data_IF_152027760412
#
_entry.id   IF_152027760412
#
_cell.length_a   1.000
_cell.length_b   1.000
_cell.length_c   1.000
_cell.angle_alpha   90.00
_cell.angle_beta   90.00
_cell.angle_gamma   90.00
#
_symmetry.space_group_name_H-M   'P 1'
#
loop_
_entity.id
_entity.type
_entity.pdbx_description
1 polymer ?
#
# COMPACT_ATOMS: atom_id res chain seq x y z
N UNK A 1 22.51 52.59 34.19
CA UNK A 1 22.16 50.92 34.22
C UNK A 1 21.13 50.67 32.72
N UNK A 2 21.87 50.40 31.64
CA UNK A 2 20.94 50.10 30.60
C UNK A 2 20.52 48.38 31.08
N UNK A 3 19.38 48.93 30.50
CA UNK A 3 18.18 47.83 30.67
C UNK A 3 18.22 46.50 29.37
N UNK A 4 19.04 45.74 29.52
CA UNK A 4 19.32 44.93 28.03
C UNK A 4 17.73 44.50 27.84
N UNK A 5 17.63 45.07 26.28
CA UNK A 5 16.49 44.34 25.85
C UNK A 5 16.56 42.08 25.71
N UNK A 6 15.17 42.24 26.30
CA UNK A 6 14.71 40.83 26.72
C UNK A 6 14.49 40.12 25.10
N UNK A 7 15.75 39.68 24.35
CA UNK A 7 15.43 39.27 22.63
C UNK A 7 14.18 38.10 23.01
N UNK A 8 13.59 38.27 22.32
CA UNK A 8 12.50 36.67 22.24
C UNK A 8 13.08 35.84 21.50
N UNK A 9 14.16 35.26 22.08
CA UNK A 9 15.01 33.95 20.96
C UNK A 9 13.92 33.07 20.64
N UNK A 10 12.37 32.78 20.83
CA UNK A 10 11.38 31.89 20.59
C UNK A 10 11.02 32.52 18.74
N UNK A 11 11.34 33.63 18.78
CA UNK A 11 10.68 34.06 17.43
C UNK A 11 11.50 33.36 16.00
N UNK A 12 13.05 33.94 16.03
CA UNK A 12 13.87 33.24 15.11
C UNK A 12 13.60 31.74 15.09
N UNK A 13 13.77 31.13 16.32
CA UNK A 13 13.39 29.69 16.59
C UNK A 13 12.35 29.35 16.11
N UNK A 14 10.95 29.74 16.32
CA UNK A 14 9.91 29.25 15.28
C UNK A 14 9.68 29.56 13.89
N UNK A 15 10.32 30.34 13.48
CA UNK A 15 10.94 30.67 12.06
C UNK A 15 11.98 29.74 11.21
N UNK A 16 12.79 29.53 12.31
CA UNK A 16 13.91 28.62 11.58
C UNK A 16 13.01 27.09 11.67
N UNK A 17 12.22 26.92 12.57
CA UNK A 17 11.55 25.51 12.30
C UNK A 17 10.39 25.07 11.01
N UNK A 18 10.08 26.25 11.28
CA UNK A 18 8.96 26.71 10.07
C UNK A 18 9.43 26.43 9.06
N UNK A 19 10.46 26.82 8.75
CA UNK A 19 11.15 27.02 6.94
C UNK A 19 11.89 25.83 6.92
N UNK A 20 12.42 25.38 8.03
CA UNK A 20 13.16 23.44 8.12
C UNK A 20 12.05 22.69 7.47
N UNK A 21 10.95 22.89 7.96
CA UNK A 21 9.58 21.70 7.90
C UNK A 21 8.77 22.48 6.79
N UNK A 22 8.80 23.37 5.98
CA UNK A 22 8.44 24.05 4.90
C UNK A 22 9.30 23.56 3.52
N UNK A 23 10.62 23.31 4.01
CA UNK A 23 11.38 23.09 3.07
C UNK A 23 11.53 21.27 3.08
N UNK A 24 11.61 20.78 4.29
CA UNK A 24 11.39 19.30 4.07
C UNK A 24 9.78 18.64 3.16
N UNK A 25 8.77 19.72 3.43
CA UNK A 25 7.54 19.14 2.79
C UNK A 25 7.97 19.53 1.39
N UNK A 26 8.28 20.83 0.89
CA UNK A 26 8.05 20.98 -0.10
C UNK A 26 9.21 19.93 -0.69
N UNK A 27 10.75 19.15 -0.72
CA UNK A 27 11.15 18.83 -1.17
C UNK A 27 10.84 17.20 -1.44
N UNK A 28 9.72 16.64 -0.57
CA UNK A 28 9.68 15.39 -0.68
C UNK A 28 7.92 15.74 -1.70
N UNK A 29 7.29 16.54 -1.39
CA UNK A 29 6.15 16.78 -2.64
C UNK A 29 6.54 16.88 -3.80
N UNK A 30 8.05 17.27 -3.59
CA UNK A 30 8.31 17.68 -5.59
C UNK A 30 8.81 16.65 -6.07
N UNK A 31 9.38 15.66 -5.26
CA UNK A 31 10.31 14.43 -4.94
C UNK A 31 8.97 13.07 -5.58
N UNK A 32 8.53 13.26 -4.42
CA UNK A 32 7.28 11.95 -4.72
C UNK A 32 5.75 12.15 -5.49
N UNK A 33 5.52 14.07 -5.68
CA UNK A 33 4.97 14.11 -6.53
C UNK A 33 3.44 14.13 -5.74
N UNK A 34 3.69 13.60 -4.77
CA UNK A 34 2.49 13.77 -3.31
C UNK A 34 2.33 14.84 -2.20
N UNK A 35 1.79 15.84 -2.25
CA UNK A 35 1.70 16.34 -1.13
C UNK A 35 1.46 16.10 0.24
N UNK A 36 0.35 15.23 -0.05
CA UNK A 36 0.12 14.30 1.58
C UNK A 36 0.75 13.57 1.82
N UNK A 37 2.22 13.13 1.06
CA UNK A 37 2.70 12.21 1.74
C UNK A 37 3.08 11.54 3.29
N UNK A 38 2.48 12.75 4.19
CA UNK A 38 2.96 12.43 5.47
C UNK A 38 1.35 12.08 6.26
N UNK A 39 0.57 12.67 5.88
CA UNK A 39 -0.63 12.50 5.88
C UNK A 39 -1.41 11.10 6.24
N UNK A 40 -1.56 10.58 7.67
CA UNK A 40 -2.00 9.39 8.06
C UNK A 40 -3.15 8.73 7.28
N UNK A 41 -4.18 9.25 6.93
CA UNK A 41 -5.29 8.78 6.48
C UNK A 41 -4.79 8.09 4.69
N UNK A 42 -5.27 7.03 4.16
CA UNK A 42 -5.08 6.53 3.33
C UNK A 42 -6.21 7.06 2.01
N UNK A 43 -5.63 7.18 1.19
CA UNK A 43 -7.16 6.78 0.13
C UNK A 43 -7.47 5.93 -0.74
N UNK A 44 -8.65 5.88 -0.44
CA UNK A 44 -9.44 4.54 -1.06
C UNK A 44 -9.87 4.64 -2.45
N UNK A 45 -9.28 3.32 -3.01
CA UNK A 45 -9.68 3.04 -4.40
C UNK A 45 -10.62 2.12 -4.59
N UNK A 46 -11.84 2.36 -5.32
CA UNK A 46 -12.53 1.32 -5.65
C UNK A 46 -11.51 0.00 -6.76
N UNK A 47 -11.59 -1.23 -7.10
CA UNK A 47 -10.64 -2.25 -7.72
C UNK A 47 -12.09 -2.46 -8.79
N UNK A 48 -11.93 -2.70 -10.04
CA UNK A 48 -12.80 -3.49 -10.94
C UNK A 48 -12.79 -4.44 -11.32
N UNK A 49 -11.65 -5.47 -10.40
CA UNK A 49 -11.52 -6.58 -10.93
C UNK A 49 -10.57 -7.01 -10.15
N UNK A 50 -10.74 -8.30 -9.00
CA UNK A 50 -9.77 -9.10 -7.94
C UNK A 50 -9.56 -10.38 -8.80
N UNK A 51 -8.54 -10.85 -8.77
CA UNK A 51 -8.18 -12.53 -9.22
C UNK A 51 -7.87 -12.94 -7.74
N UNK A 52 -8.17 -14.10 -7.76
CA UNK A 52 -7.79 -15.30 -6.43
C UNK A 52 -7.48 -16.25 -6.92
N UNK A 53 -5.99 -16.57 -7.17
CA UNK A 53 -5.48 -18.02 -7.31
C UNK A 53 -5.57 -18.84 -6.00
N UNK A 54 -6.24 -19.79 -6.03
CA UNK A 54 -6.52 -20.63 -5.30
C UNK A 54 -5.95 -22.15 -5.18
N UNK A 55 -4.38 -22.91 -4.88
CA UNK A 55 -3.70 -23.59 -5.05
C UNK A 55 -4.12 -24.11 -6.70
N UNK A 56 -3.53 -23.39 -7.86
CA UNK A 56 -3.90 -23.59 -9.16
C UNK A 56 -5.31 -23.77 -9.74
N UNK A 57 -6.47 -22.86 -8.73
CA UNK A 57 -7.47 -22.72 -9.93
C UNK A 57 -7.70 -21.14 -9.88
N UNK A 58 -8.33 -20.16 -10.79
CA UNK A 58 -8.32 -18.86 -10.70
C UNK A 58 -9.48 -18.55 -10.66
N UNK A 59 -9.74 -17.52 -9.82
CA UNK A 59 -11.49 -17.25 -9.57
C UNK A 59 -11.29 -15.20 -10.27
N UNK A 60 -12.05 -15.26 -11.30
CA UNK A 60 -11.87 -13.93 -11.37
C UNK A 60 -13.33 -13.47 -10.66
N UNK A 61 -13.61 -12.38 -9.91
CA UNK A 61 -14.47 -11.83 -9.45
C UNK A 61 -14.71 -10.11 -9.94
N UNK A 62 -15.78 -9.86 -9.75
CA UNK A 62 -15.86 -8.53 -10.73
C UNK A 62 -17.04 -7.77 -9.64
N UNK A 63 -17.09 -6.45 -9.94
CA UNK A 63 -17.80 -5.83 -9.17
C UNK A 63 -19.78 -6.28 -9.45
N UNK A 64 -20.16 -6.71 -8.38
CA UNK A 64 -22.17 -7.32 -8.78
C UNK A 64 -21.66 -8.78 -8.19
N UNK A 65 -20.60 -9.14 -7.88
CA UNK A 65 -20.43 -10.63 -7.95
C UNK A 65 -20.31 -10.28 -6.48
N UNK A 66 -21.04 -11.59 -5.65
CA UNK A 66 -21.32 -11.26 -4.13
C UNK A 66 -19.98 -11.89 -3.41
N UNK A 67 -19.17 -12.49 -3.70
CA UNK A 67 -17.70 -12.16 -2.74
C UNK A 67 -16.75 -11.17 -3.42
N UNK A 68 -16.95 -10.11 -4.65
CA UNK A 68 -16.62 -8.86 -4.47
C UNK A 68 -16.22 -7.85 -3.60
N UNK A 69 -17.58 -7.43 -3.33
CA UNK A 69 -17.53 -6.32 -2.29
C UNK A 69 -16.77 -6.57 -0.73
N UNK A 70 -16.76 -7.88 -0.52
CA UNK A 70 -16.29 -8.18 0.83
C UNK A 70 -14.63 -8.32 0.48
N UNK A 71 -14.28 -8.92 -0.37
CA UNK A 71 -12.79 -8.94 -0.59
C UNK A 71 -12.55 -7.57 -0.70
N UNK A 72 -13.23 -6.54 -1.61
CA UNK A 72 -12.53 -5.08 -1.31
C UNK A 72 -12.59 -4.47 -0.50
N UNK A 73 -13.57 -4.49 0.22
CA UNK A 73 -13.49 -4.19 1.82
C UNK A 73 -12.21 -4.74 2.39
N UNK A 74 -12.30 -5.88 2.52
CA UNK A 74 -10.87 -6.41 3.06
C UNK A 74 -10.05 -5.56 2.34
N UNK A 75 -9.68 -5.73 1.12
CA UNK A 75 -8.47 -4.97 0.71
C UNK A 75 -8.17 -3.51 1.40
N UNK A 76 -9.24 -2.76 1.22
CA UNK A 76 -8.99 -1.52 1.10
C UNK A 76 -8.82 -0.87 2.99
N UNK A 77 -9.74 -1.91 3.92
CA UNK A 77 -9.31 -1.68 5.13
C UNK A 77 -7.11 -2.18 5.52
N UNK A 78 -7.33 -3.03 4.78
CA UNK A 78 -6.17 -3.63 4.97
C UNK A 78 -4.28 -2.36 4.32
N UNK A 79 -5.14 -1.64 3.12
CA UNK A 79 -4.42 -0.79 2.65
C UNK A 79 -4.50 0.71 3.67
N UNK A 80 -5.28 0.61 4.56
CA UNK A 80 -5.77 1.79 5.28
C UNK A 80 -4.71 2.24 6.02
N UNK A 81 -3.50 1.75 6.48
CA UNK A 81 -2.43 1.47 7.25
C UNK A 81 -1.23 1.03 6.99
N UNK A 82 -0.15 1.36 6.50
CA UNK A 82 1.31 0.93 6.33
C UNK A 82 2.06 0.94 7.31
N UNK A 83 2.58 -0.41 8.10
CA UNK A 83 3.82 -0.42 8.99
C UNK A 83 5.26 0.15 8.47
N UNK A 84 5.36 0.02 7.11
CA UNK A 84 6.45 1.20 6.82
C UNK A 84 5.97 1.97 5.70
N UNK A 85 6.74 3.12 5.27
CA UNK A 85 6.54 4.45 4.54
C UNK A 85 7.87 4.05 3.37
N UNK A 86 8.44 3.14 3.79
CA UNK A 86 9.53 2.95 2.25
C UNK A 86 9.09 1.70 1.70
N UNK A 87 9.79 1.56 0.28
CA UNK A 87 9.55 0.52 -0.58
C UNK A 87 10.57 -0.58 0.23
N UNK A 88 10.09 -1.54 0.60
CA UNK A 88 10.78 -2.83 0.23
C UNK A 88 11.58 -3.43 -0.70
N UNK A 89 13.07 -3.57 -0.94
CA UNK A 89 13.26 -3.83 -1.86
C UNK A 89 13.35 -5.64 -2.38
N UNK A 90 12.24 -6.13 -2.77
CA UNK A 90 11.74 -7.55 -3.18
C UNK A 90 11.15 -7.52 -4.26
N UNK A 91 11.61 -8.32 -5.04
CA UNK A 91 11.45 -8.14 -6.57
C UNK A 91 10.08 -10.07 -6.55
N UNK A 92 9.26 -9.92 -7.33
CA UNK A 92 8.57 -11.52 -7.40
C UNK A 92 9.50 -11.80 -8.89
N UNK A 93 10.31 -12.71 -8.48
CA UNK A 93 10.76 -13.98 -9.75
C UNK A 93 9.97 -14.37 -10.51
N UNK A 94 9.95 -14.93 -11.57
CA UNK A 94 9.22 -16.41 -12.35
C UNK A 94 8.96 -16.91 -11.80
N UNK A 95 10.08 -18.01 -11.02
CA UNK A 95 9.89 -19.31 -10.22
C UNK A 95 8.66 -19.02 -8.81
N UNK A 96 8.78 -17.77 -8.29
CA UNK A 96 7.86 -17.21 -7.36
C UNK A 96 6.28 -17.07 -8.17
N UNK A 97 6.31 -16.12 -9.16
CA UNK A 97 4.97 -15.72 -9.94
C UNK A 97 4.24 -17.52 -10.11
N UNK A 98 5.12 -18.71 -10.97
CA UNK A 98 4.59 -19.84 -11.30
C UNK A 98 4.38 -20.03 -9.82
N UNK A 99 4.96 -20.56 -8.66
CA UNK A 99 4.35 -20.97 -7.62
C UNK A 99 2.83 -19.83 -7.24
N UNK A 100 2.93 -19.02 -7.66
CA UNK A 100 1.37 -17.82 -7.10
C UNK A 100 0.45 -18.45 -7.84
N UNK A 101 0.82 -19.00 -9.10
CA UNK A 101 -0.50 -19.63 -9.70
C UNK A 101 -0.77 -20.29 -9.48
N UNK A 102 -0.13 -21.41 -9.17
CA UNK A 102 -0.34 -23.14 -9.12
C UNK A 102 -0.39 -23.71 -7.73
N UNK A 103 0.01 -22.84 -6.89
CA UNK A 103 0.72 -23.26 -5.27
C UNK A 103 0.33 -22.96 -4.07
N UNK A 104 0.06 -21.71 -4.39
CA UNK A 104 -0.62 -20.95 -3.69
C UNK A 104 -1.73 -20.00 -3.31
N UNK A 105 -1.85 -19.87 -2.31
CA UNK A 105 -2.94 -18.55 -2.13
C UNK A 105 -2.88 -17.22 -2.49
N UNK A 106 -3.40 -16.34 -3.29
CA UNK A 106 -2.53 -14.98 -3.83
C UNK A 106 -3.89 -14.65 -4.23
N UNK A 107 -3.90 -12.83 -3.59
CA UNK A 107 -5.12 -11.77 -3.93
C UNK A 107 -4.72 -11.00 -4.92
N UNK A 108 -5.07 -10.89 -6.29
CA UNK A 108 -4.61 -9.92 -7.37
C UNK A 108 -6.01 -9.04 -7.44
N UNK A 109 -5.07 -7.30 -7.36
CA UNK A 109 -6.42 -6.63 -7.21
C UNK A 109 -6.24 -5.72 -8.71
N UNK A 110 -6.66 -5.35 -9.40
CA UNK A 110 -6.50 -4.14 -10.34
C UNK A 110 -7.51 -3.23 -10.49
N UNK A 111 -7.16 -1.97 -10.65
CA UNK A 111 -7.59 -1.15 -10.53
C UNK A 111 -7.95 -0.22 -12.11
N UNK A 112 -8.82 0.95 -12.48
CA UNK A 112 -9.11 1.39 -13.79
C UNK A 112 -8.08 2.51 -13.81
N UNK A 113 -7.92 2.56 -12.47
CA UNK A 113 -6.96 4.26 -13.17
C UNK A 113 -5.48 3.43 -12.21
N UNK A 114 -3.79 4.70 -12.19
CA UNK A 114 -3.11 4.52 -11.64
C UNK A 114 -3.62 4.94 -9.45
N UNK A 115 -3.07 4.28 -8.83
CA UNK A 115 -3.37 4.56 -7.42
C UNK A 115 -2.54 5.19 -6.57
N UNK A 116 -2.46 5.90 -5.58
CA UNK A 116 -1.10 5.97 -4.96
C UNK A 116 -1.61 6.52 -3.60
N UNK A 117 -0.52 5.90 -2.51
CA UNK A 117 -1.05 5.80 -1.49
C UNK A 117 0.14 7.01 -0.80
N UNK A 118 -0.93 7.89 0.40
CA UNK A 118 0.16 9.10 1.27
C UNK A 118 1.18 8.17 1.68
N UNK A 119 2.34 7.84 1.18
CA UNK A 119 3.81 7.60 1.22
C UNK A 119 4.99 8.18 0.60
N UNK A 120 6.12 9.07 1.24
CA UNK A 120 7.33 9.70 1.25
C UNK A 120 7.81 8.89 -0.21
N UNK A 121 7.11 8.05 -0.96
CA UNK A 121 7.82 7.24 -2.26
C UNK A 121 7.07 7.76 -3.27
N UNK A 122 7.93 8.17 -4.23
CA UNK A 122 7.37 7.58 -5.65
C UNK A 122 6.66 6.72 -5.88
N UNK A 123 5.39 6.66 -6.16
CA UNK A 123 4.36 5.81 -6.48
C UNK A 123 3.92 6.19 -7.87
N UNK A 124 4.16 5.86 -9.47
CA UNK A 124 4.04 6.32 -10.49
C UNK A 124 3.46 5.03 -11.28
N UNK A 125 2.44 4.74 -11.82
CA UNK A 125 2.32 3.79 -12.91
C UNK A 125 2.21 2.72 -11.74
N UNK A 126 1.27 2.56 -10.83
CA UNK A 126 0.73 1.50 -10.05
C UNK A 126 -0.43 1.16 -10.01
N UNK A 127 -1.37 0.43 -10.74
CA UNK A 127 -2.68 -0.16 -10.71
C UNK A 127 -3.23 -1.30 -10.65
N UNK A 128 -2.28 -2.13 -10.09
CA UNK A 128 -2.58 -3.16 -9.53
C UNK A 128 -1.51 -3.86 -8.21
N UNK A 129 -2.23 -4.59 -7.24
CA UNK A 129 -1.63 -4.96 -6.12
C UNK A 129 -1.65 -6.68 -6.13
N UNK A 130 -0.65 -7.33 -5.25
CA UNK A 130 -0.99 -8.80 -5.20
C UNK A 130 -0.71 -8.90 -3.60
N UNK A 131 -1.77 -9.74 -3.01
CA UNK A 131 -1.39 -10.07 -1.43
C UNK A 131 -0.72 -11.72 -1.68
N UNK A 132 0.05 -11.75 -0.98
CA UNK A 132 0.35 -13.59 -0.68
C UNK A 132 -0.21 -13.57 0.15
N UNK A 133 -1.28 -14.77 0.56
CA UNK A 133 -2.34 -14.96 1.53
C UNK A 133 -1.46 -16.61 2.41
N UNK A 134 -1.26 -17.98 1.04
CA UNK A 134 -0.47 -18.25 1.50
C UNK A 134 0.50 -18.67 0.98
N UNK A 135 1.74 -19.24 0.83
CA UNK A 135 3.00 -19.48 0.32
C UNK A 135 4.03 -18.36 0.54
N UNK A 136 5.23 -18.30 -0.63
CA UNK A 136 6.30 -17.33 -0.41
C UNK A 136 5.63 -15.91 0.21
N UNK A 137 6.76 -15.68 1.26
CA UNK A 137 5.76 -14.31 1.89
C UNK A 137 4.69 -14.06 2.52
N UNK A 138 3.84 -15.16 3.23
CA UNK A 138 3.11 -15.02 3.75
C UNK A 138 2.95 -14.08 4.69
N UNK A 139 3.92 -14.20 5.52
CA UNK A 139 3.88 -13.87 6.95
C UNK A 139 4.80 -12.37 7.06
N UNK A 140 4.95 -12.04 5.53
CA UNK A 140 5.85 -10.72 5.80
C UNK A 140 4.83 -9.05 5.25
N UNK A 141 3.24 -9.54 5.29
CA UNK A 141 2.53 -8.43 5.21
C UNK A 141 2.60 -7.73 3.99
N UNK A 142 3.40 -7.97 3.20
CA UNK A 142 3.60 -7.44 2.06
C UNK A 142 2.64 -7.49 0.96
N UNK A 143 2.47 -6.43 0.55
CA UNK A 143 1.97 -6.13 -0.76
C UNK A 143 2.90 -5.59 -1.83
N UNK A 144 2.74 -6.56 -2.96
CA UNK A 144 3.15 -6.21 -4.20
C UNK A 144 3.16 -5.27 -4.99
N UNK A 145 3.70 -4.07 -5.54
CA UNK A 145 3.35 -3.52 -6.42
C UNK A 145 3.32 -3.70 -8.29
N UNK A 146 2.51 -3.75 -9.12
CA UNK A 146 2.36 -3.80 -10.19
C UNK A 146 1.49 -2.71 -11.21
N UNK A 147 2.15 -3.11 -12.54
CA UNK A 147 1.26 -2.24 -13.49
C UNK A 147 1.40 -2.74 -14.70
N UNK A 148 0.07 -2.53 -15.73
CA UNK A 148 -0.38 -3.14 -16.80
C UNK A 148 0.22 -4.88 -16.72
N UNK A 149 -0.26 -5.39 -15.90
CA UNK A 149 0.07 -7.29 -16.51
C UNK A 149 1.57 -7.38 -15.53
N UNK A 150 2.49 -6.48 -15.67
CA UNK A 150 3.59 -6.56 -14.81
C UNK A 150 3.98 -6.29 -13.27
N UNK A 151 4.33 -6.97 -12.54
CA UNK A 151 5.17 -6.78 -11.29
C UNK A 151 6.27 -5.62 -11.29
N UNK A 152 6.32 -5.09 -10.18
CA UNK A 152 7.30 -4.08 -10.31
C UNK A 152 8.32 -4.54 -9.09
N UNK A 153 9.92 -4.07 -9.65
CA UNK A 153 10.66 -4.10 -8.02
C UNK A 153 10.00 -3.29 -7.05
N UNK A 154 9.79 -3.94 -5.50
CA UNK A 154 9.06 -3.19 -4.75
C UNK A 154 8.11 -3.94 -3.71
N UNK A 155 7.87 -4.25 -2.50
CA UNK A 155 6.93 -4.06 -1.56
C UNK A 155 6.53 -3.04 -1.15
N UNK A 156 5.16 -3.03 -0.46
CA UNK A 156 4.77 -2.09 0.57
C UNK A 156 4.37 -2.69 1.82
N UNK A 157 4.66 -3.05 3.25
CA UNK A 157 4.21 -3.57 4.02
C UNK A 157 3.26 -2.89 4.17
N UNK A 158 1.95 -3.60 4.69
CA UNK A 158 0.38 -3.17 5.76
C UNK A 158 1.08 -3.45 6.77
N UNK A 159 0.49 -3.12 8.12
CA UNK A 159 -0.17 -2.80 9.13
C UNK A 159 -0.58 -4.31 9.27
N UNK A 160 -1.35 -4.37 8.82
CA UNK A 160 -2.27 -6.15 9.26
C UNK A 160 -3.03 -6.58 7.70
N UNK A 161 -2.86 -7.45 7.16
CA UNK A 161 -3.62 -8.56 6.44
C UNK A 161 -4.91 -8.56 6.63
N UNK A 162 -5.13 -8.78 8.22
CA UNK A 162 -6.19 -9.90 8.90
C UNK A 162 -7.79 -9.26 8.32
N UNK A 163 -8.06 -8.25 7.81
CA UNK A 163 -9.28 -7.75 7.04
C UNK A 163 -9.54 -8.43 5.84
N UNK A 164 -8.35 -8.76 5.08
CA UNK A 164 -8.93 -9.57 3.76
C UNK A 164 -8.50 -10.98 4.20
N UNK A 165 -7.78 -11.42 5.67
CA UNK A 165 -7.64 -13.02 5.99
C UNK A 165 -9.11 -12.96 5.69
N UNK A 166 -9.97 -12.43 7.25
CA UNK A 166 -11.41 -12.52 7.57
C UNK A 166 -12.12 -12.79 6.42
N UNK A 167 -12.22 -11.83 5.76
CA UNK A 167 -13.34 -11.98 4.35
C UNK A 167 -12.92 -12.98 3.58
N UNK A 168 -11.71 -13.79 3.21
CA UNK A 168 -11.59 -14.91 2.11
C UNK A 168 -11.89 -16.00 3.23
N UNK A 169 -11.61 -16.26 4.43
CA UNK A 169 -12.11 -17.12 5.29
C UNK A 169 -13.60 -17.44 5.55
N UNK A 170 -14.13 -16.28 5.71
CA UNK A 170 -15.56 -16.16 5.41
C UNK A 170 -16.31 -16.44 4.40
N UNK A 171 -15.42 -16.11 2.91
CA UNK A 171 -16.06 -16.83 1.70
C UNK A 171 -15.59 -18.68 1.61
N UNK A 172 -14.80 -18.99 2.41
CA UNK A 172 -14.29 -20.44 2.25
C UNK A 172 -12.97 -20.43 1.53
N UNK A 173 -12.71 -19.50 1.04
CA UNK A 173 -11.09 -19.88 0.80
C UNK A 173 -9.85 -20.02 1.65
N UNK A 174 -10.19 -19.60 2.84
CA UNK A 174 -9.05 -19.73 3.57
C UNK A 174 -9.75 -20.33 4.56
N UNK A 175 -9.12 -21.77 5.10
CA UNK A 175 -9.68 -22.93 6.03
C UNK A 175 -8.66 -22.38 7.52
N UNK A 176 -9.89 -22.22 8.66
CA UNK A 176 -9.61 -21.92 9.97
C UNK A 176 -8.14 -22.18 10.73
#
# INVERSE_FOLDING_TARGET
MSVLPKIKLWKPILAFVLFGAVSLWLLNTLTTGNPLWFFPIQPSYAPNRIVIHNFGEEIELRPGDLAFEKIAAGVDQSLSRFSNTALIDVGLGDSTLADYQTKALVVEVYYPSNIRFNLPIRMERVNQLLFPIVGRHQDTKYVFIGYNGEWLVGALQVYSNQPLLDALRELGYLQN
#
